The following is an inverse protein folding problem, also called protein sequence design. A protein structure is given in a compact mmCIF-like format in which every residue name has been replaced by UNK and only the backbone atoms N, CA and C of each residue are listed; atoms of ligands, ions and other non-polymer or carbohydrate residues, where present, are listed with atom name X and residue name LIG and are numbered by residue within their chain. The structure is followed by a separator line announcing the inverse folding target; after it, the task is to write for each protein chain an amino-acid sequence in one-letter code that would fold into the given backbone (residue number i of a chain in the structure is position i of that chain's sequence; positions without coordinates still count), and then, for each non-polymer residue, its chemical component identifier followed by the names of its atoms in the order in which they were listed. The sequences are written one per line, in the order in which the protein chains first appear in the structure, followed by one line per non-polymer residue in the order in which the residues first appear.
data_IF_320187480496
#
_entry.id   IF_320187480496
#
_cell.length_a   1.000
_cell.length_b   1.000
_cell.length_c   1.000
_cell.angle_alpha   90.00
_cell.angle_beta   90.00
_cell.angle_gamma   90.00
#
_symmetry.space_group_name_H-M   'P 1'
#
loop_
_entity.id
_entity.type
_entity.pdbx_description
1 polymer ?
#
# COMPACT_ATOMS: atom_id res chain seq x y z
N UNK A 1 -20.57 32.26 5.74
CA UNK A 1 -18.82 32.23 5.51
C UNK A 1 -18.28 31.00 5.95
N UNK A 2 -17.98 30.05 5.32
CA UNK A 2 -17.22 28.78 5.68
C UNK A 2 -15.98 29.16 6.16
N UNK A 3 -15.70 28.78 7.29
CA UNK A 3 -14.48 28.79 8.48
C UNK A 3 -13.52 28.79 7.21
N UNK A 4 -12.20 29.24 6.89
CA UNK A 4 -11.41 28.97 6.83
C UNK A 4 -10.47 27.86 7.50
N UNK A 5 -10.62 27.13 8.75
CA UNK A 5 -9.94 26.71 9.33
C UNK A 5 -10.59 25.01 9.26
N UNK A 6 -12.16 24.85 8.88
CA UNK A 6 -12.72 24.07 8.55
C UNK A 6 -12.06 23.35 6.72
N UNK A 7 -12.31 24.60 5.88
CA UNK A 7 -11.63 24.00 4.83
C UNK A 7 -9.89 23.48 4.90
N UNK A 8 -9.59 24.24 5.62
CA UNK A 8 -7.81 23.37 5.63
C UNK A 8 -7.76 21.89 6.47
N UNK A 9 -8.97 21.96 7.53
CA UNK A 9 -8.42 20.38 8.38
C UNK A 9 -9.57 19.47 7.21
N UNK A 10 -10.54 19.89 6.52
CA UNK A 10 -11.35 18.84 5.75
C UNK A 10 -9.54 18.62 4.54
N UNK A 11 -8.65 18.96 3.91
CA UNK A 11 -7.70 18.76 3.13
C UNK A 11 -7.11 18.21 3.41
N UNK A 12 -6.41 18.18 5.24
CA UNK A 12 -5.35 17.49 5.58
C UNK A 12 -6.41 15.84 5.35
N UNK A 13 -7.50 15.68 5.96
CA UNK A 13 -8.02 14.47 6.03
C UNK A 13 -7.59 13.67 4.87
N UNK A 14 -8.39 14.21 3.83
CA UNK A 14 -8.05 13.70 2.10
C UNK A 14 -7.08 13.51 1.62
N UNK A 15 -5.76 14.09 2.27
CA UNK A 15 -4.96 13.36 1.74
C UNK A 15 -4.06 11.96 1.53
N UNK A 16 -4.69 11.17 2.78
CA UNK A 16 -4.16 9.59 3.02
C UNK A 16 -4.98 8.40 2.41
N UNK A 17 -4.66 8.84 0.67
CA UNK A 17 -5.77 7.83 -0.01
C UNK A 17 -5.43 5.96 -0.32
N UNK A 18 -3.96 6.27 0.69
CA UNK A 18 -3.32 4.80 0.22
C UNK A 18 -3.38 3.69 1.27
N UNK A 19 -3.50 4.21 2.21
CA UNK A 19 -3.32 3.34 3.45
C UNK A 19 -4.96 3.15 4.03
N UNK A 20 -4.96 1.54 4.58
CA UNK A 20 -6.12 1.37 5.29
C UNK A 20 -5.49 0.50 6.38
N UNK A 21 -6.69 0.54 7.32
CA UNK A 21 -6.66 -0.39 8.41
C UNK A 21 -7.85 -1.87 8.66
N UNK A 22 -7.38 -2.66 8.82
CA UNK A 22 -8.11 -3.61 9.57
C UNK A 22 -7.96 -4.62 10.42
N UNK A 23 -9.10 -5.20 11.51
CA UNK A 23 -9.30 -6.11 12.65
C UNK A 23 -8.08 -7.31 12.09
N UNK A 24 -7.94 -7.68 13.26
CA UNK A 24 -6.77 -9.37 12.68
C UNK A 24 -8.27 -10.13 12.50
N UNK A 25 -7.65 -11.05 10.80
CA UNK A 25 -8.87 -11.76 10.46
C UNK A 25 -8.36 -13.03 11.51
N UNK A 26 -9.88 -13.94 11.68
CA UNK A 26 -9.69 -15.60 12.25
C UNK A 26 -8.44 -16.09 11.70
N UNK A 27 -7.89 -16.80 12.97
CA UNK A 27 -6.52 -17.80 12.24
C UNK A 27 -7.47 -18.73 12.20
N UNK A 28 -6.64 -19.70 10.90
CA UNK A 28 -7.16 -20.63 10.82
C UNK A 28 -6.55 -22.07 12.29
N UNK A 29 -7.17 -22.84 12.61
CA UNK A 29 -7.29 -23.76 13.06
C UNK A 29 -6.56 -24.54 13.66
N UNK A 30 -5.48 -25.00 12.15
CA UNK A 30 -3.93 -24.88 12.02
C UNK A 30 -3.08 -23.91 12.81
N UNK A 31 -3.13 -22.93 12.62
CA UNK A 31 -2.07 -21.96 13.08
C UNK A 31 -2.38 -21.03 14.44
N UNK A 32 -3.65 -21.63 14.89
CA UNK A 32 -3.80 -21.08 15.59
C UNK A 32 -3.09 -21.00 17.00
N UNK A 33 -2.06 -21.71 17.19
CA UNK A 33 -0.92 -21.17 18.19
C UNK A 33 0.35 -20.87 17.40
N UNK A 34 -0.19 -20.19 16.94
CA UNK A 34 1.34 -19.34 16.26
C UNK A 34 0.59 -18.14 17.18
N UNK A 35 1.75 -17.35 17.81
CA UNK A 35 1.31 -15.74 17.84
C UNK A 35 1.36 -14.75 16.88
N UNK A 36 0.59 -13.96 16.47
CA UNK A 36 0.71 -12.51 15.60
C UNK A 36 -0.62 -12.05 14.83
N UNK A 37 0.07 -11.73 13.45
CA UNK A 37 -1.36 -11.47 12.55
C UNK A 37 -1.20 -12.88 11.47
N UNK A 38 -2.68 -13.68 10.94
CA UNK A 38 -2.26 -14.28 10.03
C UNK A 38 -2.18 -13.23 8.96
N UNK A 39 -1.64 -13.65 8.06
CA UNK A 39 -1.73 -13.35 6.22
C UNK A 39 -2.16 -13.28 5.15
N UNK A 40 -3.44 -13.69 4.48
CA UNK A 40 -4.05 -14.54 3.63
C UNK A 40 -3.08 -14.25 2.28
N UNK A 41 -2.50 -13.45 2.55
CA UNK A 41 -1.06 -13.72 0.72
C UNK A 41 -0.11 -14.76 1.04
N UNK A 42 0.45 -14.58 2.24
CA UNK A 42 1.43 -15.91 2.22
C UNK A 42 0.98 -17.13 2.91
N UNK A 43 -0.56 -16.84 2.97
CA UNK A 43 -1.57 -18.23 4.17
C UNK A 43 -0.21 -18.46 5.62
N UNK A 44 0.06 -17.55 6.42
CA UNK A 44 1.33 -17.56 7.30
C UNK A 44 0.56 -16.54 8.66
N UNK A 45 1.30 -17.08 9.79
CA UNK A 45 0.96 -16.11 10.78
C UNK A 45 2.63 -15.59 11.25
N UNK A 46 2.44 -14.07 11.06
CA UNK A 46 3.75 -13.55 11.45
C UNK A 46 3.73 -12.86 13.10
N UNK A 47 4.88 -12.93 13.14
CA UNK A 47 5.09 -12.00 14.63
C UNK A 47 4.01 -10.58 14.64
N UNK A 48 3.92 -10.02 15.93
CA UNK A 48 3.92 -8.52 15.91
C UNK A 48 4.87 -7.58 16.21
N UNK A 49 4.53 -6.42 15.15
CA UNK A 49 5.40 -5.75 14.64
C UNK A 49 6.26 -5.93 13.27
N UNK A 50 6.05 -7.03 12.67
CA UNK A 50 5.93 -7.46 11.38
C UNK A 50 5.61 -7.07 10.37
N UNK A 51 6.61 -6.68 9.04
CA UNK A 51 6.08 -6.21 8.29
C UNK A 51 6.00 -7.13 6.77
N UNK A 52 5.28 -7.54 6.09
CA UNK A 52 5.11 -7.83 4.77
C UNK A 52 5.43 -7.26 3.59
N UNK A 53 5.80 -8.10 2.73
CA UNK A 53 5.41 -7.72 1.45
C UNK A 53 4.86 -8.56 -0.21
N UNK A 54 4.09 -8.91 0.12
CA UNK A 54 3.96 -10.48 -0.65
C UNK A 54 4.30 -10.37 -1.96
N UNK A 55 4.93 -11.13 -2.65
CA UNK A 55 5.11 -11.15 -4.36
C UNK A 55 3.42 -11.47 -4.69
N UNK A 56 3.14 -11.53 -6.00
CA UNK A 56 1.68 -11.50 -6.41
C UNK A 56 0.85 -10.46 -6.20
N UNK A 57 0.90 -9.92 -5.05
CA UNK A 57 0.20 -8.12 -4.83
C UNK A 57 1.21 -7.27 -4.57
N UNK A 58 0.50 -5.94 -4.70
CA UNK A 58 1.27 -4.87 -4.77
C UNK A 58 0.98 -4.45 -3.16
N UNK A 59 1.21 -4.53 -2.44
CA UNK A 59 0.64 -3.77 -1.15
C UNK A 59 1.86 -4.44 -0.13
N UNK A 60 2.24 -3.65 1.18
CA UNK A 60 2.48 -3.80 1.93
C UNK A 60 1.98 -3.89 3.24
N UNK A 61 2.09 -4.94 4.33
CA UNK A 61 0.97 -5.02 5.80
C UNK A 61 1.90 -5.47 7.09
N UNK A 62 1.52 -4.52 7.23
CA UNK A 62 2.00 -4.00 8.63
C UNK A 62 1.42 -4.74 9.46
N UNK A 63 2.10 -6.26 10.44
CA UNK A 63 1.46 -6.44 11.62
C UNK A 63 0.88 -6.08 12.73
N UNK A 64 0.24 -5.32 13.18
CA UNK A 64 0.25 -4.35 14.49
C UNK A 64 -0.70 -4.95 15.37
N UNK A 65 -0.91 -4.96 17.09
CA UNK A 65 -2.08 -5.20 17.85
C UNK A 65 -2.79 -4.16 18.09
N UNK A 66 -3.66 -4.10 18.21
CA UNK A 66 -5.15 -5.27 17.88
C UNK A 66 -5.32 -5.16 16.39
N UNK A 67 -4.61 -4.73 15.46
CA UNK A 67 -4.86 -3.73 14.01
C UNK A 67 -3.66 -4.29 13.21
N UNK A 68 -4.40 -4.52 11.84
CA UNK A 68 -3.40 -4.65 10.48
C UNK A 68 -3.48 -2.99 9.70
N UNK A 69 -2.28 -2.87 9.58
CA UNK A 69 -2.08 -1.37 8.26
C UNK A 69 -1.41 -1.98 6.92
N UNK A 70 -1.92 -1.19 6.34
CA UNK A 70 -1.98 -1.71 4.78
C UNK A 70 -1.74 -0.32 3.46
N UNK A 71 -0.65 -0.27 3.37
CA UNK A 71 -0.41 0.70 2.00
C UNK A 71 -0.23 -0.44 0.80
N UNK A 72 -0.88 0.55 0.05
CA UNK A 72 -1.05 0.33 -1.81
C UNK A 72 -0.13 1.41 -2.28
N UNK A 73 -0.08 0.99 -3.92
CA UNK A 73 0.29 2.75 -4.73
C UNK A 73 -0.68 3.79 -4.44
N UNK A 74 0.03 4.57 -4.80
CA UNK A 74 -0.99 5.61 -5.03
C UNK A 74 -1.15 5.88 -6.74
N UNK A 75 -2.05 6.48 -6.66
CA UNK A 75 -2.25 7.07 -8.23
C UNK A 75 -1.60 7.95 -8.87
N UNK A 76 -0.92 7.53 -9.49
CA UNK A 76 -0.25 8.50 -10.44
C UNK A 76 -0.54 8.64 -12.00
N UNK A 77 -0.37 9.92 -12.48
CA UNK A 77 -1.12 10.16 -14.11
C UNK A 77 0.33 11.23 -14.21
N UNK A 78 0.20 11.34 -15.69
CA UNK A 78 1.14 12.37 -16.52
C UNK A 78 0.17 13.04 -17.51
N UNK A 79 0.16 14.45 -17.88
CA UNK A 79 -0.58 14.95 -19.21
C UNK A 79 0.64 15.22 -20.23
N UNK A 80 1.83 15.05 -20.12
CA UNK A 80 3.08 14.92 -20.58
C UNK A 80 3.18 13.86 -22.12
N UNK A 81 2.96 14.24 -22.90
CA UNK A 81 2.88 13.08 -24.53
C UNK A 81 4.43 12.37 -24.44
N UNK A 82 5.17 12.91 -24.04
CA UNK A 82 6.48 12.01 -23.91
C UNK A 82 6.68 11.27 -22.74
N UNK A 83 5.63 11.30 -21.81
CA UNK A 83 5.93 10.27 -20.37
C UNK A 83 4.61 9.35 -20.84
N UNK A 84 5.02 7.90 -19.88
CA UNK A 84 3.75 7.37 -20.12
C UNK A 84 3.91 6.47 -18.42
N UNK A 85 2.38 6.26 -18.05
CA UNK A 85 2.17 5.84 -16.61
C UNK A 85 2.95 4.06 -16.88
N UNK A 86 4.15 3.20 -16.48
CA UNK A 86 4.32 1.95 -16.20
C UNK A 86 3.08 1.02 -16.04
N UNK A 87 3.06 -0.35 -16.23
CA UNK A 87 2.08 -1.00 -15.95
C UNK A 87 2.64 -1.79 -14.35
N UNK A 88 2.17 -1.88 -13.35
CA UNK A 88 2.40 -2.86 -12.15
C UNK A 88 2.73 -4.22 -12.47
N UNK A 89 3.87 -4.30 -11.20
CA UNK A 89 5.07 -5.19 -11.86
C UNK A 89 5.17 -6.48 -10.67
N UNK A 90 3.92 -6.93 -10.75
CA UNK A 90 3.65 -7.63 -9.24
C UNK A 90 4.50 -8.84 -8.86
N UNK A 91 5.66 -9.11 -10.29
CA UNK A 91 6.67 -9.95 -9.66
C UNK A 91 7.82 -9.71 -8.71
N UNK A 92 7.52 -8.23 -8.31
CA UNK A 92 8.86 -7.47 -7.40
C UNK A 92 7.60 -6.73 -6.05
N UNK A 93 8.32 -6.89 -4.74
CA UNK A 93 7.60 -6.73 -3.71
C UNK A 93 7.52 -5.02 -3.36
N UNK A 94 6.37 -4.31 -2.81
CA UNK A 94 5.84 -3.13 -2.23
C UNK A 94 7.22 -2.51 -2.04
N UNK A 95 7.58 -0.97 -2.53
CA UNK A 95 7.22 -0.47 -3.28
C UNK A 95 7.53 -0.44 -4.92
N UNK A 96 8.50 -1.62 -5.10
CA UNK A 96 8.91 -1.80 -6.23
C UNK A 96 7.82 -2.31 -7.76
N UNK A 97 6.99 -3.36 -7.01
CA UNK A 97 5.30 -3.20 -7.94
C UNK A 97 4.83 -2.26 -8.68
N UNK A 98 5.32 -0.93 -7.65
CA UNK A 98 3.78 0.42 -8.34
C UNK A 98 3.97 0.45 -9.39
N UNK A 99 3.31 1.28 -10.34
CA UNK A 99 3.15 1.89 -11.35
C UNK A 99 4.04 3.07 -10.91
N UNK A 100 4.99 4.06 -12.21
CA UNK A 100 5.92 4.80 -11.90
C UNK A 100 5.63 5.53 -13.23
N UNK A 101 6.12 7.12 -13.70
CA UNK A 101 6.22 7.63 -14.94
C UNK A 101 7.24 7.72 -15.46
N UNK A 102 7.19 6.96 -16.78
CA UNK A 102 8.39 7.07 -17.36
C UNK A 102 8.53 7.98 -18.18
N UNK A 103 9.33 8.79 -18.42
CA UNK A 103 9.52 9.72 -19.78
C UNK A 103 11.05 9.44 -20.88
N UNK A 104 10.35 9.12 -22.18
CA UNK A 104 11.60 9.17 -23.18
C UNK A 104 11.46 10.70 -23.54
N UNK A 105 12.83 11.08 -22.75
CA UNK A 105 13.85 11.67 -23.23
C UNK A 105 14.79 11.37 -24.46
N UNK A 106 14.05 11.71 -25.40
CA UNK A 106 14.98 11.80 -26.79
C UNK A 106 16.66 12.45 -25.89
N UNK A 107 17.54 11.76 -25.63
CA UNK A 107 18.60 12.39 -25.50
C UNK A 107 19.19 13.48 -26.80
N UNK A 108 19.02 14.62 -26.36
CA UNK A 108 19.71 15.29 -27.34
C UNK A 108 21.10 15.75 -26.66
N UNK A 109 21.71 14.72 -26.94
CA UNK A 109 23.15 15.32 -26.74
C UNK A 109 24.20 15.40 -27.69
#
# INVERSE_FOLDING_TARGET
MVSRILVVALVVCTANAATWMGYLPEKPKELAHKEGCYIEEINDVVPFGTEVKPIGRCVRINCGNPMMHYASCGVVGTTSDNCYVTKEDLSKPYPECCPDIKCDFENNV
#
